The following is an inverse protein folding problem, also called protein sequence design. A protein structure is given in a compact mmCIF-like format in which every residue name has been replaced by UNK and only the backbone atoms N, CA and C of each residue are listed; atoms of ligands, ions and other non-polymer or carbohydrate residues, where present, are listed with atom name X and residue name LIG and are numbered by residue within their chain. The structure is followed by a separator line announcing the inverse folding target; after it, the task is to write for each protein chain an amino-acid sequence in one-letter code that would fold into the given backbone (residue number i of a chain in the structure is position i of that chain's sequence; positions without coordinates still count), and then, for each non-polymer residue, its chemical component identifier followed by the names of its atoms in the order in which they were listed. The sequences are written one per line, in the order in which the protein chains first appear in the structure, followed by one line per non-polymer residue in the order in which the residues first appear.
data_IF_720371065040
#
_entry.id   IF_720371065040
#
_cell.length_a   1.000
_cell.length_b   1.000
_cell.length_c   1.000
_cell.angle_alpha   90.00
_cell.angle_beta   90.00
_cell.angle_gamma   90.00
#
_symmetry.space_group_name_H-M   'P 1'
#
loop_
_entity.id
_entity.type
_entity.pdbx_description
1 polymer ?
#
# COMPACT_ATOMS: atom_id res chain seq x y z
N UNK A 1 3.65 -0.62 40.56
CA UNK A 1 4.15 0.06 39.97
C UNK A 1 4.24 -1.09 38.80
N UNK A 2 3.40 -0.77 37.29
CA UNK A 2 3.85 -1.49 36.22
C UNK A 2 5.11 -1.53 35.69
N UNK A 3 5.68 -2.86 35.96
CA UNK A 3 6.95 -2.89 35.42
C UNK A 3 7.72 -2.79 34.11
N UNK A 4 8.22 -2.11 33.72
CA UNK A 4 8.57 -1.73 31.94
C UNK A 4 8.91 -2.78 31.31
N UNK A 5 8.64 -3.11 30.20
CA UNK A 5 9.25 -4.26 29.44
C UNK A 5 10.11 -3.64 28.27
N UNK A 6 11.08 -4.52 28.07
CA UNK A 6 12.35 -4.38 26.49
C UNK A 6 11.52 -5.01 25.70
N UNK A 7 11.05 -4.65 24.29
CA UNK A 7 11.73 -5.71 23.62
C UNK A 7 12.32 -4.88 22.45
N UNK A 8 13.41 -6.01 21.19
CA UNK A 8 14.24 -5.78 21.01
C UNK A 8 14.28 -6.48 19.45
N UNK A 9 14.65 -5.89 18.23
CA UNK A 9 15.03 -6.97 16.89
C UNK A 9 15.94 -5.58 15.94
N UNK A 10 16.91 -6.41 15.64
CA UNK A 10 17.33 -6.12 14.34
C UNK A 10 17.48 -6.80 13.41
N UNK A 11 17.71 -5.99 12.38
CA UNK A 11 17.86 -6.49 10.62
C UNK A 11 18.91 -5.61 9.88
N UNK A 12 19.99 -6.92 9.60
CA UNK A 12 21.15 -6.15 8.46
C UNK A 12 20.51 -6.14 7.09
N UNK A 13 20.74 -4.49 6.50
CA UNK A 13 20.45 -4.61 5.25
C UNK A 13 21.28 -4.18 4.30
N UNK A 14 21.52 -4.24 2.72
CA UNK A 14 22.09 -3.81 2.25
C UNK A 14 21.71 -2.21 1.65
N UNK A 15 20.76 -1.80 2.06
CA UNK A 15 20.77 -0.40 1.73
C UNK A 15 21.45 0.53 2.81
N UNK A 16 22.39 1.61 2.56
CA UNK A 16 22.35 2.19 3.23
C UNK A 16 21.44 3.36 4.71
N UNK A 17 21.58 3.84 5.42
CA UNK A 17 21.16 4.41 6.64
C UNK A 17 20.21 4.74 6.46
N UNK A 18 20.53 5.78 5.58
CA UNK A 18 19.88 7.22 5.10
C UNK A 18 18.95 6.84 4.27
N UNK A 19 19.22 5.73 3.07
CA UNK A 19 17.88 5.08 1.95
C UNK A 19 17.32 4.64 3.30
N UNK A 20 17.50 3.88 3.91
CA UNK A 20 16.50 3.33 5.00
C UNK A 20 15.89 4.25 5.90
N UNK A 21 16.04 5.63 6.42
CA UNK A 21 15.74 6.70 7.26
C UNK A 21 14.66 7.24 5.87
N UNK A 22 14.83 7.19 4.79
CA UNK A 22 13.71 8.08 4.17
C UNK A 22 12.88 7.43 3.45
N UNK A 23 12.74 5.70 3.22
CA UNK A 23 11.73 4.73 3.48
C UNK A 23 10.88 5.10 4.28
N UNK A 24 11.24 4.60 5.37
CA UNK A 24 10.20 5.60 6.52
C UNK A 24 9.42 6.22 6.70
N UNK A 25 10.34 7.26 6.18
CA UNK A 25 9.70 8.87 6.06
C UNK A 25 8.93 9.57 5.37
N UNK A 26 8.49 8.42 4.33
CA UNK A 26 7.22 8.57 2.86
C UNK A 26 6.04 8.49 3.67
N UNK A 27 5.27 8.72 2.85
CA UNK A 27 3.82 8.84 3.24
C UNK A 27 3.28 7.36 3.11
N UNK A 28 3.89 5.99 2.61
CA UNK A 28 3.08 4.97 2.07
C UNK A 28 3.98 3.87 3.44
N UNK A 29 5.04 4.53 3.95
CA UNK A 29 5.56 3.47 4.39
C UNK A 29 4.81 2.91 6.29
N UNK A 30 3.45 3.71 6.65
CA UNK A 30 2.59 3.11 7.59
C UNK A 30 2.23 1.85 7.22
N UNK A 31 1.15 2.15 6.03
CA UNK A 31 0.52 1.46 4.91
C UNK A 31 1.58 -0.40 4.78
N UNK A 32 2.79 -0.18 4.11
CA UNK A 32 3.56 -1.08 3.87
C UNK A 32 3.62 -2.20 5.31
N UNK A 33 3.95 -1.16 6.39
CA UNK A 33 4.24 -1.82 7.74
C UNK A 33 3.24 -2.31 8.51
N UNK A 34 2.02 -2.08 8.07
CA UNK A 34 0.81 -2.70 8.86
C UNK A 34 0.40 -3.85 8.37
N UNK A 35 0.62 -5.16 9.54
CA UNK A 35 0.76 -6.59 9.12
C UNK A 35 -0.92 -6.61 8.46
N UNK A 36 -0.83 -7.53 7.67
CA UNK A 36 -2.21 -7.91 6.55
C UNK A 36 -3.23 -8.19 8.07
N UNK A 37 -2.88 -9.28 9.01
CA UNK A 37 -3.47 -9.80 9.98
C UNK A 37 -4.54 -8.51 10.66
N UNK A 38 -4.09 -7.10 11.35
CA UNK A 38 -3.99 -6.17 12.05
C UNK A 38 -4.98 -5.17 11.08
N UNK A 39 -5.88 -5.10 11.64
CA UNK A 39 -7.41 -4.13 11.22
C UNK A 39 -7.07 -2.83 11.60
N UNK A 40 -5.76 -2.14 11.52
CA UNK A 40 -5.17 -0.52 11.78
C UNK A 40 -5.33 0.18 10.76
N UNK A 41 -6.21 1.55 11.01
CA UNK A 41 -5.93 2.48 9.98
C UNK A 41 -5.63 3.85 10.70
N UNK A 42 -4.76 5.00 9.72
CA UNK A 42 -4.38 6.23 10.22
C UNK A 42 -6.19 6.65 10.38
N UNK A 43 -6.24 7.84 11.34
CA UNK A 43 -7.40 8.85 11.42
C UNK A 43 -7.00 10.07 11.16
N UNK A 44 -6.57 10.23 9.65
CA UNK A 44 -5.90 11.54 9.14
C UNK A 44 -4.76 11.38 7.68
N UNK A 45 -4.52 11.99 7.61
CA UNK A 45 -3.11 12.34 6.67
C UNK A 45 -2.41 11.27 6.34
N UNK A 46 -1.16 11.29 5.86
CA UNK A 46 -0.02 10.00 5.58
C UNK A 46 0.69 10.78 7.30
N UNK A 47 1.30 9.53 7.50
CA UNK A 47 2.38 9.96 8.29
C UNK A 47 3.41 10.37 8.07
N UNK A 48 3.84 11.33 8.80
CA UNK A 48 5.19 11.94 8.98
C UNK A 48 6.25 11.72 9.85
N UNK A 49 7.77 12.07 9.33
CA UNK A 49 8.26 11.44 11.04
C UNK A 49 9.45 13.02 11.13
N UNK A 50 8.22 13.76 11.40
CA UNK A 50 8.78 15.13 11.73
C UNK A 50 8.53 15.33 13.95
N UNK A 51 9.51 16.15 14.07
CA UNK A 51 9.41 15.83 15.79
C UNK A 51 8.38 16.96 15.84
N UNK A 52 7.12 16.42 16.71
CA UNK A 52 5.91 17.35 17.22
C UNK A 52 4.88 16.65 16.72
N UNK A 53 5.05 15.70 15.39
CA UNK A 53 3.99 15.27 14.90
C UNK A 53 3.01 14.18 15.20
N UNK A 54 1.65 14.52 15.29
CA UNK A 54 0.86 13.61 16.01
C UNK A 54 0.34 12.92 15.15
N UNK A 55 -0.36 11.28 15.31
CA UNK A 55 -0.58 10.50 14.86
C UNK A 55 -1.92 9.79 15.09
N UNK A 56 -2.89 9.60 14.96
CA UNK A 56 -3.96 8.35 15.38
C UNK A 56 -3.95 7.40 14.60
N UNK A 57 -3.89 6.57 15.07
CA UNK A 57 -4.03 5.19 14.69
C UNK A 57 -5.75 4.27 15.33
N UNK A 58 -6.56 4.28 14.62
CA UNK A 58 -7.39 3.60 14.64
C UNK A 58 -8.06 1.92 14.62
N UNK A 59 -8.61 1.08 15.58
CA UNK A 59 -8.67 -0.07 15.09
C UNK A 59 -10.24 -0.40 15.64
N UNK A 60 -10.50 -1.87 15.18
CA UNK A 60 -11.88 -2.44 15.86
C UNK A 60 -11.74 -2.93 17.10
N UNK A 61 -12.47 -2.21 17.93
CA UNK A 61 -12.45 -2.80 19.70
C UNK A 61 -13.99 -3.54 19.90
N UNK A 62 -14.69 -4.71 18.89
CA UNK A 62 -16.15 -5.20 18.73
C UNK A 62 -17.17 -3.96 18.49
N UNK A 63 -17.94 -3.82 19.02
CA UNK A 63 -19.17 -2.82 18.26
C UNK A 63 -18.34 -1.14 18.49
N UNK A 64 -17.68 -1.03 19.32
CA UNK A 64 -16.69 0.24 19.15
C UNK A 64 -15.52 0.67 18.70
N UNK A 65 -14.91 1.31 18.78
CA UNK A 65 -13.69 1.70 17.70
C UNK A 65 -12.40 1.95 19.01
N UNK A 66 -11.33 1.19 18.82
CA UNK A 66 -10.28 1.82 19.67
C UNK A 66 -9.29 3.19 18.97
N UNK A 67 -8.93 3.98 19.41
CA UNK A 67 -7.81 4.86 18.68
C UNK A 67 -6.40 5.05 19.79
N UNK A 68 -5.30 5.10 19.10
CA UNK A 68 -3.99 5.01 19.57
C UNK A 68 -3.53 6.12 19.39
N UNK A 69 -3.12 7.43 20.33
CA UNK A 69 -3.03 8.32 19.95
C UNK A 69 -1.01 8.57 20.02
N UNK A 70 -0.65 9.01 19.00
CA UNK A 70 1.28 9.09 19.09
C UNK A 70 1.99 10.28 18.83
N UNK A 71 2.90 10.28 19.02
CA UNK A 71 3.82 11.62 18.96
C UNK A 71 5.04 11.29 18.58
N UNK A 72 6.07 11.46 16.98
CA UNK A 72 7.18 11.87 17.53
C UNK A 72 7.97 12.85 18.22
N UNK A 73 8.97 12.23 19.08
CA UNK A 73 9.53 13.18 19.94
C UNK A 73 10.83 13.71 19.64
N UNK A 74 11.29 12.49 18.64
CA UNK A 74 12.78 12.74 18.59
C UNK A 74 12.99 12.34 16.86
N UNK A 75 13.96 13.21 16.17
CA UNK A 75 14.46 12.78 14.99
C UNK A 75 15.90 13.61 14.83
N UNK A 76 16.76 12.55 14.19
CA UNK A 76 17.97 12.30 13.69
C UNK A 76 17.93 12.00 12.19
N UNK A 77 17.78 13.14 11.20
CA UNK A 77 17.87 12.88 10.09
C UNK A 77 18.63 11.72 9.48
N UNK A 78 18.57 10.90 8.50
CA UNK A 78 19.22 9.79 8.42
C UNK A 78 19.38 8.71 9.21
N UNK A 79 19.09 8.51 10.77
CA UNK A 79 19.93 8.00 11.53
C UNK A 79 18.65 7.14 12.64
N UNK A 80 17.93 8.30 12.85
CA UNK A 80 16.90 7.55 14.35
C UNK A 80 15.53 8.41 13.74
N UNK A 81 14.52 8.04 14.63
CA UNK A 81 13.20 8.65 15.06
C UNK A 81 12.50 7.58 16.26
N UNK A 82 11.47 8.93 17.20
CA UNK A 82 11.11 7.88 18.15
C UNK A 82 9.94 8.47 18.31
N UNK A 83 8.99 7.37 18.34
CA UNK A 83 7.93 7.48 18.63
C UNK A 83 6.82 7.20 19.97
N UNK A 84 5.96 7.72 20.33
CA UNK A 84 5.61 7.75 21.93
C UNK A 84 4.12 8.08 21.97
N UNK A 85 3.39 7.10 22.73
CA UNK A 85 1.92 6.90 22.47
C UNK A 85 1.93 7.78 23.99
N UNK A 86 1.00 8.96 23.51
CA UNK A 86 -0.26 10.06 24.17
C UNK A 86 -0.94 9.14 24.97
N UNK A 87 -2.07 8.57 24.38
CA UNK A 87 -3.51 7.64 24.62
C UNK A 87 -3.26 6.44 23.99
N UNK A 88 -3.70 4.80 24.67
CA UNK A 88 -3.61 4.32 23.54
C UNK A 88 -3.95 3.06 25.05
N UNK A 89 -3.88 1.72 23.53
CA UNK A 89 -3.95 0.29 24.90
C UNK A 89 -2.74 -0.08 26.07
N UNK A 90 -1.56 0.83 25.59
CA UNK A 90 -0.95 0.50 26.95
C UNK A 90 -0.46 1.64 27.99
N UNK A 91 0.10 1.52 28.89
CA UNK A 91 0.40 2.22 30.01
C UNK A 91 1.55 3.17 29.81
N UNK A 92 2.44 2.62 28.53
CA UNK A 92 3.34 2.99 28.55
C UNK A 92 4.06 2.42 27.07
N UNK A 93 4.12 3.08 26.09
CA UNK A 93 4.66 2.92 24.76
C UNK A 93 5.54 3.68 23.99
N UNK A 94 6.71 3.20 23.93
CA UNK A 94 7.92 4.44 23.54
C UNK A 94 8.78 3.43 22.05
N UNK A 95 8.68 3.54 21.61
CA UNK A 95 9.12 3.07 20.16
C UNK A 95 10.47 3.58 19.48
N UNK A 96 11.72 3.60 19.37
CA UNK A 96 13.05 4.12 18.60
C UNK A 96 13.14 3.08 17.84
N UNK A 97 13.44 4.07 16.11
CA UNK A 97 13.98 3.49 14.97
C UNK A 97 15.36 3.80 14.74
N UNK A 98 16.25 3.07 14.52
CA UNK A 98 17.66 3.43 14.76
C UNK A 98 17.83 2.94 12.94
N UNK A 99 18.37 3.41 12.54
CA UNK A 99 19.08 2.95 11.36
C UNK A 99 21.06 3.54 11.45
N UNK A 100 21.73 2.18 11.47
CA UNK A 100 23.22 2.76 11.81
C UNK A 100 23.81 2.11 10.55
N UNK A 101 25.10 2.28 10.26
CA UNK A 101 26.22 1.98 8.91
C UNK A 101 26.46 0.30 9.53
N UNK A 102 26.34 -0.54 8.94
CA UNK A 102 26.79 -1.70 9.28
C UNK A 102 28.12 -1.79 9.44
N UNK A 103 29.09 -2.99 10.40
CA UNK A 103 30.06 -2.20 11.35
C UNK A 103 31.32 -3.09 10.25
N UNK A 104 30.64 -3.65 9.34
CA UNK A 104 31.41 -4.33 8.16
C UNK A 104 31.68 -3.45 6.78
N UNK A 105 30.97 -2.51 7.11
CA UNK A 105 31.06 -1.06 6.18
C UNK A 105 30.00 -1.20 4.64
N UNK A 106 29.58 -2.83 4.76
CA UNK A 106 28.30 -2.12 3.54
C UNK A 106 27.31 -2.26 4.23
N UNK A 107 26.27 -1.13 3.86
CA UNK A 107 24.74 -1.34 4.10
C UNK A 107 24.52 -1.25 5.57
N UNK A 108 23.31 -1.30 6.02
CA UNK A 108 22.97 -0.56 7.09
C UNK A 108 22.21 -1.69 8.48
N UNK A 109 22.39 -1.22 9.31
CA UNK A 109 21.30 -2.14 10.60
C UNK A 109 19.94 -1.03 10.94
N UNK A 110 19.21 -1.92 10.70
CA UNK A 110 17.91 -1.18 11.48
C UNK A 110 17.49 -2.10 12.45
N UNK A 111 17.28 -1.15 13.67
CA UNK A 111 16.99 -1.59 14.82
C UNK A 111 16.07 -1.38 15.65
N UNK A 112 15.15 -1.80 15.89
CA UNK A 112 13.73 -1.85 16.81
C UNK A 112 14.05 -1.77 18.13
N UNK A 113 13.68 -0.34 18.92
CA UNK A 113 13.52 -1.13 20.48
C UNK A 113 12.56 -0.45 21.06
N UNK A 114 11.52 -1.07 21.45
CA UNK A 114 9.86 -0.77 22.44
C UNK A 114 10.13 -0.78 23.40
N UNK A 115 10.20 0.39 24.20
CA UNK A 115 10.00 -0.05 25.69
C UNK A 115 8.44 0.25 26.44
N UNK A 116 8.00 -0.73 26.72
CA UNK A 116 6.35 -0.82 27.01
C UNK A 116 5.51 -1.20 28.01
N UNK A 117 4.54 -0.71 28.83
CA UNK A 117 4.13 -1.24 29.94
C UNK A 117 2.79 -1.64 29.85
N UNK A 118 1.91 -2.85 29.88
CA UNK A 118 0.48 -3.32 30.00
C UNK A 118 0.11 -2.80 31.18
N UNK A 119 -1.58 -2.54 30.74
CA UNK A 119 -2.41 -2.07 31.79
C UNK A 119 -2.62 -3.20 32.88
N UNK A 120 -3.36 -2.74 34.06
CA UNK A 120 -3.87 -3.55 35.05
C UNK A 120 -2.67 -4.01 36.33
N UNK A 121 -1.46 -3.54 35.92
CA UNK A 121 -0.06 -4.35 36.59
C UNK A 121 0.40 -5.90 36.60
N UNK A 122 1.14 -6.59 37.42
CA UNK A 122 1.70 -7.72 37.32
C UNK A 122 1.27 -8.54 37.48
N UNK A 123 -0.44 -8.67 37.65
CA UNK A 123 -0.94 -10.34 38.12
C UNK A 123 -1.77 -10.20 35.95
N UNK A 124 -1.69 -9.41 35.54
CA UNK A 124 -2.08 -9.08 34.06
C UNK A 124 -0.85 -9.82 33.64
N UNK A 125 0.33 -9.11 33.63
CA UNK A 125 1.36 -9.41 32.79
C UNK A 125 1.87 -10.55 32.26
N UNK A 126 1.62 -11.44 33.48
CA UNK A 126 2.43 -13.18 33.62
C UNK A 126 1.78 -14.02 32.39
N UNK A 127 0.46 -13.22 31.65
CA UNK A 127 -0.19 -14.29 30.74
C UNK A 127 0.04 -13.00 29.56
N UNK A 128 -0.27 -12.06 29.56
CA UNK A 128 -0.67 -10.86 28.57
C UNK A 128 0.55 -10.94 28.26
N UNK A 129 1.45 -10.72 28.97
CA UNK A 129 2.94 -10.22 28.73
C UNK A 129 4.02 -11.56 27.29
N UNK A 130 3.59 -12.89 27.36
CA UNK A 130 4.02 -13.70 26.25
C UNK A 130 3.43 -13.86 25.61
N UNK A 131 1.74 -12.94 25.21
CA UNK A 131 1.05 -12.94 24.23
C UNK A 131 1.57 -11.59 23.82
N UNK A 132 1.47 -10.47 24.09
CA UNK A 132 2.08 -9.43 23.50
C UNK A 132 3.81 -9.37 22.87
N UNK A 133 4.24 -10.22 24.00
CA UNK A 133 5.73 -10.68 23.31
C UNK A 133 5.24 -11.02 21.97
N UNK A 134 4.85 -12.41 21.89
CA UNK A 134 5.08 -12.78 20.85
C UNK A 134 4.05 -12.43 19.32
N UNK A 135 3.38 -11.84 19.85
CA UNK A 135 2.84 -10.18 19.01
C UNK A 135 3.64 -9.59 18.55
N UNK A 136 4.32 -9.09 18.84
CA UNK A 136 5.15 -8.16 18.64
C UNK A 136 6.85 -8.95 18.39
N UNK A 137 6.90 -10.05 18.23
CA UNK A 137 7.90 -10.37 17.65
C UNK A 137 7.40 -11.05 16.12
N UNK A 138 6.17 -11.35 16.06
CA UNK A 138 5.05 -11.61 14.45
C UNK A 138 5.49 -10.32 14.15
N UNK A 139 4.72 -9.26 14.78
CA UNK A 139 4.51 -7.67 13.54
C UNK A 139 6.44 -7.26 13.57
N UNK A 140 6.88 -7.36 13.85
CA UNK A 140 8.47 -6.50 14.17
C UNK A 140 8.94 -7.49 13.09
N UNK A 141 9.12 -8.67 13.13
CA UNK A 141 9.39 -9.51 11.55
C UNK A 141 9.01 -9.62 10.22
N UNK A 142 7.38 -9.17 10.52
CA UNK A 142 6.88 -8.75 9.24
C UNK A 142 7.07 -7.48 9.26
N UNK A 143 7.58 -6.58 9.49
CA UNK A 143 8.09 -5.27 9.59
C UNK A 143 8.94 -4.92 8.70
N UNK A 144 10.16 -5.68 9.56
CA UNK A 144 11.49 -6.11 8.80
C UNK A 144 11.35 -6.60 7.53
N UNK A 145 10.91 -7.64 7.47
CA UNK A 145 10.38 -8.38 5.79
C UNK A 145 9.90 -7.30 4.94
N UNK A 146 9.00 -6.66 5.24
CA UNK A 146 8.93 -6.21 4.25
C UNK A 146 9.50 -4.31 3.82
N UNK A 147 10.33 -4.14 4.63
CA UNK A 147 11.08 -2.87 4.63
C UNK A 147 12.51 -3.54 4.20
N UNK A 148 12.76 -4.61 4.13
CA UNK A 148 13.87 -5.19 3.48
C UNK A 148 13.84 -5.56 2.10
N UNK A 149 12.35 -6.29 1.81
CA UNK A 149 12.02 -6.56 0.38
C UNK A 149 11.61 -5.44 -0.34
N UNK A 150 11.02 -4.37 0.13
CA UNK A 150 10.76 -3.05 -0.49
C UNK A 150 11.91 -2.10 -1.24
N UNK A 151 13.01 -1.82 0.01
CA UNK A 151 14.33 -1.49 -0.15
C UNK A 151 15.41 -2.24 -1.53
N UNK A 152 15.21 -4.07 -1.18
CA UNK A 152 15.78 -4.42 -2.23
C UNK A 152 15.17 -4.15 -3.77
N UNK A 153 13.67 -4.42 -3.79
CA UNK A 153 13.24 -4.09 -5.28
C UNK A 153 13.49 -2.69 -5.46
N UNK A 154 13.64 -1.12 -4.91
CA UNK A 154 13.29 -0.43 -5.56
C UNK A 154 14.87 -0.34 -5.92
N UNK A 155 15.77 -0.59 -5.12
CA UNK A 155 17.29 -0.99 -5.35
C UNK A 155 17.68 -1.17 -7.09
N UNK A 156 16.73 -2.68 -6.63
CA UNK A 156 17.10 -3.31 -8.20
C UNK A 156 16.69 -3.02 -9.38
N UNK A 157 15.62 -2.15 -9.60
CA UNK A 157 14.44 -1.36 -10.64
C UNK A 157 15.24 0.07 -10.50
N UNK A 158 16.13 0.69 -9.79
CA UNK A 158 16.67 2.18 -9.44
C UNK A 158 16.25 2.77 -10.43
N UNK A 159 14.65 3.07 -10.49
CA UNK A 159 14.39 4.59 -11.56
C UNK A 159 13.98 5.98 -10.79
N UNK A 160 14.14 6.74 -11.09
CA UNK A 160 13.89 8.30 -10.67
C UNK A 160 12.41 7.98 -10.45
N UNK A 161 12.35 9.14 -9.70
CA UNK A 161 11.02 9.73 -8.66
C UNK A 161 10.13 9.48 -10.35
N UNK A 162 8.58 9.48 -10.05
CA UNK A 162 7.65 9.55 -11.29
C UNK A 162 6.30 9.68 -10.80
N UNK A 163 5.79 10.58 -11.16
CA UNK A 163 4.37 10.57 -11.90
C UNK A 163 3.80 9.17 -12.06
N UNK A 164 2.83 8.38 -11.08
CA UNK A 164 2.07 7.36 -11.66
C UNK A 164 0.54 7.62 -11.37
N UNK A 165 -0.26 7.72 -12.20
CA UNK A 165 -1.64 7.53 -12.60
C UNK A 165 -2.04 6.35 -12.27
N UNK A 166 -3.20 5.91 -11.04
CA UNK A 166 -3.56 4.75 -10.73
C UNK A 166 -4.60 5.00 -10.49
N UNK A 167 -5.43 3.92 -11.14
CA UNK A 167 -6.95 3.69 -10.92
C UNK A 167 -7.26 2.49 -10.18
N UNK A 168 -8.32 2.85 -9.46
CA UNK A 168 -8.90 1.51 -8.50
C UNK A 168 -7.46 1.31 -7.28
N UNK A 169 -7.29 2.95 -6.72
CA UNK A 169 -5.97 2.97 -6.08
C UNK A 169 -6.85 2.85 -4.52
N UNK A 170 -8.09 2.73 -4.70
CA UNK A 170 -8.77 2.41 -3.08
C UNK A 170 -8.91 0.98 -2.55
N UNK A 171 -8.80 -0.38 -3.54
CA UNK A 171 -8.71 -1.10 -3.78
C UNK A 171 -7.76 -1.89 -2.90
N UNK A 172 -7.84 -3.07 -2.61
CA UNK A 172 -6.74 -4.16 -2.14
C UNK A 172 -5.37 -3.97 -3.00
N UNK A 173 -5.22 -3.93 -4.03
CA UNK A 173 -4.54 -4.40 -4.56
C UNK A 173 -3.74 -2.87 -5.03
N UNK A 174 -4.51 -2.02 -5.65
CA UNK A 174 -4.35 -0.58 -5.85
C UNK A 174 -3.70 0.12 -3.99
N UNK A 175 -4.15 0.30 -2.73
CA UNK A 175 -3.36 0.40 -1.61
C UNK A 175 -1.87 0.01 -1.44
N UNK A 176 -1.95 -1.10 -1.66
CA UNK A 176 -0.49 -1.86 -1.64
C UNK A 176 0.33 -1.09 -2.40
N UNK A 177 -0.12 -1.13 -3.90
CA UNK A 177 0.68 -1.09 -4.60
C UNK A 177 0.92 1.12 -4.51
N UNK A 178 0.11 1.89 -4.37
CA UNK A 178 -0.15 3.13 -4.24
C UNK A 178 0.89 3.41 -2.83
N UNK A 179 0.97 2.73 -1.51
CA UNK A 179 2.14 2.52 -0.75
C UNK A 179 3.49 2.33 -0.93
N UNK A 180 3.54 0.79 -1.67
CA UNK A 180 4.85 0.74 -2.73
C UNK A 180 5.45 1.68 -3.32
N UNK A 181 4.77 2.55 -3.85
CA UNK A 181 5.51 3.11 -5.16
C UNK A 181 5.66 4.71 -4.56
N UNK A 182 4.83 4.88 -3.60
CA UNK A 182 5.35 6.42 -2.67
C UNK A 182 6.12 5.93 -2.05
N UNK A 183 6.57 4.64 -1.03
CA UNK A 183 7.71 4.63 -0.22
C UNK A 183 9.35 4.64 -1.25
N UNK A 184 8.86 4.05 -2.80
CA UNK A 184 10.16 4.27 -3.81
C UNK A 184 10.43 5.70 -3.49
N UNK A 185 9.27 6.62 -3.44
CA UNK A 185 10.02 8.28 -3.75
C UNK A 185 8.88 8.76 -5.35
N UNK A 186 8.06 7.81 -5.95
CA UNK A 186 7.64 8.00 -6.78
C UNK A 186 6.33 8.69 -6.23
N UNK A 187 5.45 9.73 -6.76
CA UNK A 187 3.71 10.52 -6.70
C UNK A 187 3.21 9.44 -7.43
N UNK A 188 1.76 9.08 -6.20
CA UNK A 188 0.62 8.25 -6.93
C UNK A 188 -0.35 9.07 -6.84
N UNK A 189 -0.71 9.83 -8.33
CA UNK A 189 -2.31 10.32 -8.53
C UNK A 189 -3.24 9.01 -8.85
N UNK A 190 -4.31 9.59 -7.86
CA UNK A 190 -5.13 8.41 -8.18
C UNK A 190 -6.82 9.07 -8.47
N UNK A 191 -7.36 8.19 -9.54
CA UNK A 191 -8.73 8.21 -10.14
C UNK A 191 -9.70 8.13 -8.91
N UNK A 192 -10.69 8.89 -8.55
CA UNK A 192 -11.83 8.57 -7.63
C UNK A 192 -12.83 8.93 -8.11
N UNK A 193 -13.98 8.39 -7.72
CA UNK A 193 -15.40 8.16 -8.04
C UNK A 193 -15.84 9.55 -7.54
N UNK A 194 -15.56 9.38 -6.19
CA UNK A 194 -15.94 10.57 -5.14
C UNK A 194 -15.20 12.35 -5.33
N UNK A 195 -15.98 13.12 -4.94
CA UNK A 195 -15.12 14.32 -4.67
C UNK A 195 -13.53 14.40 -4.21
N UNK A 196 -12.95 14.62 -5.14
CA UNK A 196 -11.35 14.78 -4.88
C UNK A 196 -11.14 15.32 -3.27
N UNK A 197 -10.43 14.53 -2.18
CA UNK A 197 -9.96 15.06 -0.73
C UNK A 197 -8.84 15.75 -0.92
N UNK A 198 -7.57 15.32 -1.90
CA UNK A 198 -6.53 16.37 -1.78
C UNK A 198 -6.33 16.80 -3.25
N UNK A 199 -4.99 17.48 -3.41
CA UNK A 199 -4.30 17.73 -4.70
C UNK A 199 -3.88 16.48 -5.59
N UNK A 200 -3.74 15.15 -4.77
CA UNK A 200 -3.13 13.61 -5.29
C UNK A 200 -4.63 12.83 -6.40
N UNK A 201 -5.82 13.33 -5.83
CA UNK A 201 -6.49 12.92 -6.27
C UNK A 201 -7.41 13.82 -7.26
N UNK A 202 -7.98 13.02 -8.77
CA UNK A 202 -8.32 13.39 -9.63
C UNK A 202 -9.94 12.33 -10.28
N UNK A 203 -11.31 13.60 -10.16
CA UNK A 203 -12.06 13.02 -10.44
C UNK A 203 -12.52 12.57 -11.83
N UNK A 204 -13.18 11.01 -11.94
CA UNK A 204 -13.67 10.26 -13.27
C UNK A 204 -14.52 9.53 -12.74
N UNK A 205 -15.63 9.50 -13.99
CA UNK A 205 -16.36 8.50 -14.09
C UNK A 205 -16.79 8.05 -14.98
N UNK A 206 -16.25 6.71 -15.04
CA UNK A 206 -16.36 5.80 -16.66
C UNK A 206 -17.83 5.46 -16.88
N UNK A 207 -18.78 5.74 -15.96
CA UNK A 207 -20.55 5.40 -16.99
C UNK A 207 -20.60 6.47 -17.65
N UNK A 208 -20.43 7.84 -17.13
CA UNK A 208 -20.17 8.94 -17.73
C UNK A 208 -19.65 10.05 -18.54
N UNK A 209 -18.34 9.19 -18.75
CA UNK A 209 -17.29 8.95 -19.76
C UNK A 209 -16.45 10.18 -19.71
N UNK A 210 -16.66 10.51 -18.37
CA UNK A 210 -16.15 11.67 -17.45
C UNK A 210 -13.90 11.78 -16.84
N UNK A 211 -13.60 12.21 -17.62
CA UNK A 211 -12.15 12.06 -16.53
C UNK A 211 -11.31 13.69 -16.76
N UNK A 212 -11.34 13.95 -15.60
CA UNK A 212 -10.59 15.49 -15.11
C UNK A 212 -9.32 15.38 -16.11
N UNK A 213 -9.40 16.13 -17.02
CA UNK A 213 -8.20 16.21 -17.93
C UNK A 213 -7.07 16.55 -17.39
N UNK A 214 -7.01 17.21 -15.82
CA UNK A 214 -5.85 17.65 -15.69
C UNK A 214 -5.01 16.43 -14.74
N UNK A 215 -5.55 15.12 -15.10
CA UNK A 215 -5.16 13.88 -14.30
C UNK A 215 -4.23 12.94 -15.15
N UNK A 216 -3.62 13.79 -16.35
CA UNK A 216 -2.37 13.03 -17.14
C UNK A 216 -1.67 13.84 -17.79
N UNK A 217 -1.63 15.07 -16.63
CA UNK A 217 -0.89 16.11 -17.07
C UNK A 217 0.64 15.71 -16.46
N UNK A 218 1.79 15.48 -17.38
CA UNK A 218 3.04 14.92 -16.85
C UNK A 218 2.96 13.68 -16.18
N UNK A 219 2.19 12.88 -16.36
CA UNK A 219 1.89 11.41 -15.93
C UNK A 219 2.98 10.62 -16.59
N UNK A 220 3.71 9.98 -16.23
CA UNK A 220 5.00 9.34 -16.48
C UNK A 220 4.27 7.43 -16.59
N UNK A 221 3.49 6.75 -16.03
CA UNK A 221 2.87 5.76 -16.36
C UNK A 221 1.50 5.79 -15.26
N UNK A 222 0.90 5.01 -16.16
CA UNK A 222 -0.79 4.99 -15.62
C UNK A 222 -1.06 3.09 -15.35
N UNK A 223 -1.66 3.42 -14.00
CA UNK A 223 -2.11 1.65 -13.83
C UNK A 223 -3.13 1.62 -13.59
N UNK A 224 -3.88 0.95 -14.52
CA UNK A 224 -5.54 0.96 -14.68
C UNK A 224 -6.00 -0.90 -13.82
N UNK A 225 -6.40 -0.49 -11.91
CA UNK A 225 -6.84 -1.34 -11.65
C UNK A 225 -8.31 -1.66 -10.98
N UNK A 226 -8.75 -0.43 -11.95
CA UNK A 226 -10.30 -0.36 -11.50
C UNK A 226 -10.66 -1.34 -11.86
N UNK A 227 -12.34 -2.00 -11.23
CA UNK A 227 -12.93 -2.94 -11.74
C UNK A 227 -14.14 -3.04 -10.77
N UNK A 228 -15.15 -3.34 -10.76
CA UNK A 228 -16.22 -4.06 -9.99
C UNK A 228 -15.86 -5.26 -9.42
N UNK A 229 -16.26 -5.64 -8.33
CA UNK A 229 -15.67 -7.05 -7.65
C UNK A 229 -16.53 -7.85 -7.93
N UNK A 230 -15.81 -9.48 -8.48
CA UNK A 230 -16.34 -10.26 -8.92
C UNK A 230 -17.53 -11.42 -8.06
N UNK A 231 -16.28 -11.51 -6.15
CA UNK A 231 -16.68 -12.21 -5.48
C UNK A 231 -18.23 -11.51 -4.25
N UNK A 232 -18.07 -10.17 -4.77
CA UNK A 232 -19.08 -9.36 -3.60
C UNK A 232 -20.60 -9.82 -3.26
N UNK A 233 -21.18 -10.52 -4.58
CA UNK A 233 -22.35 -10.72 -5.23
C UNK A 233 -22.81 -12.12 -5.86
N UNK A 234 -23.98 -12.53 -5.60
CA UNK A 234 -24.38 -13.81 -6.68
C UNK A 234 -24.03 -13.09 -8.01
N UNK A 235 -23.98 -14.04 -8.92
CA UNK A 235 -24.07 -13.61 -10.65
C UNK A 235 -25.28 -14.06 -11.13
N UNK A 236 -25.67 -12.63 -11.00
CA UNK A 236 -27.12 -12.46 -11.88
C UNK A 236 -26.86 -11.97 -13.25
N UNK A 237 -27.24 -11.94 -14.04
CA UNK A 237 -27.05 -11.11 -15.56
C UNK A 237 -26.91 -9.89 -15.32
N UNK A 238 -27.77 -9.48 -14.46
CA UNK A 238 -27.15 -7.97 -14.21
C UNK A 238 -25.80 -7.58 -13.43
N UNK A 239 -25.40 -8.43 -12.47
CA UNK A 239 -23.85 -8.60 -11.90
C UNK A 239 -23.11 -8.62 -12.86
N UNK A 240 -23.06 -10.06 -13.99
CA UNK A 240 -22.57 -10.32 -15.25
C UNK A 240 -22.22 -8.77 -16.22
N UNK A 241 -23.63 -8.00 -16.38
CA UNK A 241 -23.47 -6.86 -16.86
C UNK A 241 -22.41 -5.99 -16.17
N UNK A 242 -22.81 -5.48 -14.97
CA UNK A 242 -21.84 -4.69 -14.10
C UNK A 242 -20.46 -4.92 -14.51
N UNK A 243 -20.18 -6.38 -14.10
CA UNK A 243 -18.25 -6.92 -14.21
C UNK A 243 -18.25 -6.29 -15.35
N UNK A 244 -18.73 -6.96 -16.86
CA UNK A 244 -17.98 -6.67 -18.14
C UNK A 244 -18.40 -4.45 -18.20
N UNK A 245 -19.18 -4.06 -18.19
CA UNK A 245 -19.47 -2.63 -18.32
C UNK A 245 -18.64 -1.70 -17.42
N UNK A 246 -18.18 -2.15 -16.37
CA UNK A 246 -16.96 -1.15 -15.49
C UNK A 246 -15.70 -1.90 -16.31
N UNK A 247 -15.27 -2.83 -16.71
CA UNK A 247 -13.63 -3.22 -17.31
C UNK A 247 -13.62 -2.73 -18.91
N UNK A 248 -14.89 -2.38 -19.60
CA UNK A 248 -14.77 -2.06 -20.72
C UNK A 248 -15.00 -0.63 -20.74
N UNK A 249 -15.88 0.03 -20.28
CA UNK A 249 -16.20 1.22 -20.14
C UNK A 249 -14.99 2.47 -19.28
N UNK A 250 -14.44 1.79 -18.20
CA UNK A 250 -13.37 2.25 -17.73
C UNK A 250 -12.00 2.15 -18.41
N UNK A 251 -11.46 1.18 -19.15
CA UNK A 251 -10.31 1.04 -20.00
C UNK A 251 -10.79 1.83 -21.36
N UNK A 252 -11.57 2.07 -21.98
CA UNK A 252 -12.18 2.80 -23.04
C UNK A 252 -11.75 4.00 -22.70
N UNK A 253 -12.91 4.77 -21.75
CA UNK A 253 -11.68 6.19 -21.62
C UNK A 253 -10.62 6.03 -21.12
N UNK A 254 -10.09 5.18 -20.72
CA UNK A 254 -8.60 5.88 -20.43
C UNK A 254 -8.34 5.65 -21.27
N UNK A 255 -8.08 4.66 -22.56
CA UNK A 255 -7.60 4.79 -23.72
C UNK A 255 -7.58 6.12 -24.39
N UNK A 256 -8.97 6.43 -24.27
CA UNK A 256 -9.15 7.78 -25.49
C UNK A 256 -8.80 8.89 -24.96
N UNK A 257 -8.71 9.37 -23.26
CA UNK A 257 -8.03 10.04 -22.82
C UNK A 257 -6.71 10.46 -23.22
N UNK A 258 -5.48 8.57 -22.83
CA UNK A 258 -4.52 8.50 -23.43
C UNK A 258 -4.06 9.38 -24.96
N UNK A 259 -5.20 8.85 -26.21
CA UNK A 259 -5.06 9.33 -27.13
C UNK A 259 -5.15 10.79 -27.48
N UNK A 260 -5.62 11.34 -26.78
CA UNK A 260 -6.02 12.80 -26.51
C UNK A 260 -5.19 13.38 -26.17
N UNK A 261 -4.26 13.21 -25.05
CA UNK A 261 -3.28 13.67 -24.10
C UNK A 261 -2.64 14.70 -25.56
N UNK A 262 -1.72 15.66 -25.29
CA UNK A 262 -0.83 16.21 -25.37
C UNK A 262 0.76 15.67 -25.45
N UNK A 263 0.82 15.30 -23.89
CA UNK A 263 1.31 14.39 -24.28
C UNK A 263 1.47 13.12 -23.42
N UNK A 264 1.32 11.92 -24.19
CA UNK A 264 0.81 10.37 -23.56
C UNK A 264 2.02 9.90 -22.86
N UNK A 265 1.32 9.28 -21.77
CA UNK A 265 2.37 8.60 -20.83
C UNK A 265 3.18 7.30 -21.44
N UNK A 266 3.94 6.95 -21.13
CA UNK A 266 5.34 6.15 -21.65
C UNK A 266 4.63 4.70 -21.59
N UNK A 267 3.70 4.71 -20.35
CA UNK A 267 3.42 3.10 -20.24
C UNK A 267 1.91 3.23 -19.32
N UNK A 268 1.39 2.13 -19.97
CA UNK A 268 0.24 1.61 -19.46
C UNK A 268 -0.10 0.01 -19.33
N UNK A 269 -0.07 -0.05 -17.88
CA UNK A 269 -0.60 -0.86 -16.98
C UNK A 269 -1.85 -1.27 -16.95
N UNK A 270 -2.15 -2.24 -17.45
CA UNK A 270 -4.11 -2.45 -17.19
C UNK A 270 -3.73 -4.17 -17.10
N UNK A 271 -4.89 -4.02 -15.72
CA UNK A 271 -5.37 -5.63 -15.12
C UNK A 271 -5.59 -6.37 -15.60
N UNK A 272 -5.49 -7.25 -15.74
CA UNK A 272 -6.59 -8.56 -16.51
C UNK A 272 -6.65 -9.78 -14.96
N UNK A 273 -6.99 -10.85 -15.72
CA UNK A 273 -7.21 -11.80 -14.93
C UNK A 273 -6.80 -13.38 -15.63
N UNK A 274 -6.31 -14.17 -14.86
CA UNK A 274 -6.22 -15.76 -15.14
C UNK A 274 -7.53 -16.72 -15.61
N UNK A 275 -8.50 -15.77 -15.39
CA UNK A 275 -9.75 -15.82 -16.09
C UNK A 275 -10.14 -15.79 -17.47
N UNK A 276 -9.02 -15.77 -18.39
CA UNK A 276 -9.00 -15.13 -19.88
C UNK A 276 -8.80 -16.95 -20.08
N UNK A 277 -8.20 -17.32 -19.69
CA UNK A 277 -8.37 -19.14 -20.39
C UNK A 277 -9.42 -19.58 -19.47
N UNK A 278 -10.02 -19.44 -19.06
CA UNK A 278 -11.22 -20.60 -18.75
C UNK A 278 -10.82 -21.80 -17.61
N UNK A 279 -11.90 -22.44 -17.57
CA UNK A 279 -11.54 -23.96 -17.14
C UNK A 279 -10.94 -25.07 -17.57
N UNK A 280 -9.40 -25.56 -17.82
CA UNK A 280 -8.67 -26.45 -18.47
C UNK A 280 -8.57 -27.63 -17.44
N UNK A 281 -8.82 -27.87 -16.49
CA UNK A 281 -8.70 -28.94 -15.29
C UNK A 281 -7.09 -28.50 -15.19
N UNK A 282 -6.35 -29.54 -14.99
CA UNK A 282 -4.83 -29.85 -14.81
C UNK A 282 -3.83 -29.26 -15.93
N UNK A 283 -4.13 -28.75 -16.97
CA UNK A 283 -3.40 -28.32 -18.10
C UNK A 283 -2.60 -27.46 -17.58
N UNK A 284 -1.54 -27.21 -18.07
CA UNK A 284 -0.33 -26.24 -17.47
C UNK A 284 -0.29 -25.21 -18.38
N UNK A 285 -0.70 -23.62 -17.80
CA UNK A 285 -1.58 -22.70 -19.21
C UNK A 285 -0.26 -21.48 -18.85
N UNK A 286 0.25 -21.37 -19.80
CA UNK A 286 1.30 -20.27 -20.24
C UNK A 286 0.77 -18.94 -20.80
N UNK A 287 1.25 -17.74 -20.54
CA UNK A 287 1.04 -16.56 -21.80
C UNK A 287 0.44 -17.10 -23.14
N UNK A 288 1.33 -18.27 -24.04
CA UNK A 288 0.81 -18.62 -25.54
C UNK A 288 -0.32 -19.15 -25.13
N UNK A 289 -0.79 -19.59 -24.24
CA UNK A 289 -2.23 -20.40 -24.14
C UNK A 289 -3.35 -19.88 -24.56
N UNK A 290 -4.45 -20.46 -25.82
CA UNK A 290 -5.16 -19.80 -26.18
C UNK A 290 -6.46 -19.32 -25.28
N UNK A 291 -7.10 -18.25 -25.51
CA UNK A 291 -8.13 -17.92 -24.15
C UNK A 291 -9.40 -18.85 -24.11
N UNK A 292 -9.75 -19.38 -23.19
CA UNK A 292 -10.70 -20.09 -23.16
C UNK A 292 -11.95 -19.84 -23.54
N UNK A 293 -13.09 -20.53 -23.01
CA UNK A 293 -14.68 -20.28 -23.07
C UNK A 293 -15.56 -19.70 -21.67
N UNK A 294 -16.46 -18.84 -21.97
CA UNK A 294 -17.27 -18.81 -20.64
C UNK A 294 -17.03 -17.41 -20.33
N UNK A 295 -17.91 -16.39 -19.58
CA UNK A 295 -18.15 -15.53 -19.05
C UNK A 295 -16.70 -14.81 -18.75
N UNK A 296 -15.75 -15.34 -18.06
CA UNK A 296 -14.94 -14.50 -17.44
C UNK A 296 -14.03 -14.23 -18.57
N UNK A 297 -13.70 -15.39 -19.34
CA UNK A 297 -12.73 -15.44 -20.53
C UNK A 297 -13.28 -14.61 -21.66
N UNK A 298 -14.31 -14.06 -21.98
CA UNK A 298 -14.86 -13.40 -22.80
C UNK A 298 -14.99 -12.04 -22.43
N UNK A 299 -14.98 -11.62 -20.66
CA UNK A 299 -14.79 -10.25 -20.14
C UNK A 299 -13.14 -10.23 -20.13
N UNK A 300 -12.19 -11.03 -20.22
CA UNK A 300 -10.71 -10.95 -20.41
C UNK A 300 -10.44 -10.38 -21.74
N UNK A 301 -10.75 -10.91 -22.45
CA UNK A 301 -10.83 -10.85 -24.33
C UNK A 301 -11.03 -9.44 -24.65
N UNK A 302 -12.08 -9.31 -23.71
CA UNK A 302 -12.90 -7.69 -24.48
C UNK A 302 -12.14 -6.68 -23.66
N UNK A 303 -11.62 -6.86 -22.22
CA UNK A 303 -10.79 -5.79 -21.48
C UNK A 303 -9.52 -5.68 -22.05
N UNK A 304 -8.70 -6.83 -22.31
CA UNK A 304 -7.87 -6.75 -23.45
C UNK A 304 -7.99 -6.15 -24.62
N UNK A 305 -8.59 -6.16 -25.23
CA UNK A 305 -8.77 -5.90 -26.80
C UNK A 305 -9.17 -3.85 -26.53
N UNK A 306 -9.88 -3.37 -25.52
CA UNK A 306 -10.18 -2.49 -25.21
C UNK A 306 -8.32 -1.54 -24.97
N UNK A 307 -7.48 -2.34 -24.35
CA UNK A 307 -6.58 -2.06 -23.63
C UNK A 307 -5.30 -1.80 -24.57
N UNK A 308 -5.13 -2.77 -25.53
CA UNK A 308 -4.35 -2.96 -26.67
C UNK A 308 -4.51 -1.90 -27.73
N UNK A 309 -6.13 -1.14 -27.23
CA UNK A 309 -5.91 0.42 -27.92
C UNK A 309 -5.03 1.35 -27.80
N UNK A 310 -4.50 1.10 -26.75
CA UNK A 310 -3.39 2.11 -26.01
C UNK A 310 -2.04 1.79 -26.87
N UNK A 311 -1.74 0.39 -27.65
CA UNK A 311 -0.51 0.25 -28.08
C UNK A 311 -0.08 1.30 -29.21
N UNK A 312 -1.14 2.22 -29.87
CA UNK A 312 -1.12 3.12 -31.04
C UNK A 312 -1.15 4.20 -30.65
N UNK A 313 -1.08 4.54 -29.20
CA UNK A 313 -0.97 5.83 -28.57
C UNK A 313 0.57 6.55 -28.59
#
# INVERSE_FOLDING_TARGET
MSSTEHFHRSLELEADADAVFRWHSRGGAFERLVPPWESVRLAGPAARVEKGERQTVTFPLGPLRGSWDSEITSVTPGSEFQDVQLAGPFAKWEHTHSMRAAPAGRGSVLEDSVRYALPLGPVGNLVAGRFVRRKLERMFAYRHRVTARDLARHAAVAVAPADVLVTGASGMVGKSLAAFLTTGGHRVRRLVRHAPRNGDEFRWDPERGELDPAALDGVHAVVHLAGENIAGRRWSDEQKARILGSRIAGTRLLVDALRAAKRAPRTFVCASAVGIYGDRGDELLTEQSAPGTGFLAEVCAQWEGEARRAERV
#
